data_IF_676910092042
#
_entry.id   IF_676910092042
#
_cell.length_a   1.000
_cell.length_b   1.000
_cell.length_c   1.000
_cell.angle_alpha   90.00
_cell.angle_beta   90.00
_cell.angle_gamma   90.00
#
_symmetry.space_group_name_H-M   'P 1'
#
loop_
_entity.id
_entity.type
_entity.pdbx_description
1 polymer ?
#
# COMPACT_ATOMS: atom_id res chain seq x y z
N UNK A 1 0.78 19.20 4.52
CA UNK A 1 0.25 18.34 2.87
C UNK A 1 -0.19 17.61 3.14
N UNK A 2 -1.04 17.31 2.47
CA UNK A 2 -2.17 16.43 2.22
C UNK A 2 -1.84 14.71 1.86
N UNK A 3 -2.58 13.83 2.21
CA UNK A 3 -2.50 12.34 2.22
C UNK A 3 -2.52 11.88 0.20
N UNK A 4 -1.68 11.47 -0.46
CA UNK A 4 -1.94 10.63 -1.36
C UNK A 4 -2.22 9.36 -1.59
N UNK A 5 -3.74 9.07 -1.94
CA UNK A 5 -3.73 7.61 -2.13
C UNK A 5 -3.73 7.17 -3.35
N UNK A 6 -2.40 6.16 -3.79
CA UNK A 6 -2.20 5.66 -5.14
C UNK A 6 -2.86 4.52 -4.86
N UNK A 7 -3.77 4.27 -5.96
CA UNK A 7 -4.04 2.90 -6.77
C UNK A 7 -3.75 2.32 -8.08
N UNK A 8 -2.96 1.23 -7.89
CA UNK A 8 -1.98 0.47 -9.11
C UNK A 8 -2.69 -0.74 -9.48
N UNK A 9 -3.07 -1.19 -10.48
CA UNK A 9 -3.17 -2.65 -11.19
C UNK A 9 -2.68 -3.05 -12.40
N UNK A 10 -1.68 -3.83 -12.16
CA UNK A 10 -0.74 -4.23 -13.83
C UNK A 10 -1.52 -5.30 -14.48
N UNK A 11 -2.56 -5.67 -14.60
CA UNK A 11 -2.82 -6.61 -15.53
C UNK A 11 -2.90 -8.41 -14.29
N UNK A 12 -3.30 -9.56 -14.43
CA UNK A 12 -3.20 -10.51 -14.14
C UNK A 12 -2.41 -11.27 -13.45
N UNK A 13 -1.18 -11.15 -14.67
CA UNK A 13 0.16 -11.83 -13.74
C UNK A 13 1.48 -10.91 -13.79
N UNK A 14 0.96 -9.72 -13.79
CA UNK A 14 1.97 -8.84 -13.43
C UNK A 14 1.98 -7.87 -12.15
N UNK A 15 3.13 -6.94 -11.70
CA UNK A 15 2.80 -6.30 -10.64
C UNK A 15 3.26 -6.61 -9.48
N UNK A 16 3.75 -8.55 -9.95
CA UNK A 16 4.62 -9.09 -8.75
C UNK A 16 3.69 -9.51 -7.37
N UNK A 17 4.16 -10.41 -6.58
CA UNK A 17 3.76 -10.94 -5.11
C UNK A 17 3.81 -10.09 -3.92
N UNK A 18 2.85 -10.39 -2.77
CA UNK A 18 2.95 -9.60 -1.61
C UNK A 18 4.60 -9.25 -1.12
N UNK A 19 5.45 -10.14 -0.82
CA UNK A 19 6.54 -9.98 -0.73
C UNK A 19 7.89 -9.02 -1.16
N UNK A 20 7.85 -8.83 -2.30
CA UNK A 20 8.26 -7.58 -3.51
C UNK A 20 7.43 -6.71 -3.26
N UNK A 21 6.30 -6.59 -2.99
CA UNK A 21 5.72 -4.94 -3.08
C UNK A 21 5.99 -4.87 -1.18
N UNK A 22 6.17 -5.64 -0.45
CA UNK A 22 6.30 -4.88 0.69
C UNK A 22 7.98 -4.48 1.22
N UNK A 23 8.85 -4.99 0.62
CA UNK A 23 10.05 -5.18 0.26
C UNK A 23 10.14 -3.52 -0.03
N UNK A 24 9.91 -3.53 -1.69
CA UNK A 24 9.85 -1.72 -2.40
C UNK A 24 9.40 -1.19 -1.39
N UNK A 25 8.40 -1.20 -0.70
CA UNK A 25 7.87 0.33 -0.47
C UNK A 25 8.55 0.42 1.48
N UNK A 26 9.06 -0.48 2.15
CA UNK A 26 9.88 -0.47 3.32
C UNK A 26 11.47 0.30 2.73
N UNK A 27 11.20 -0.20 1.26
CA UNK A 27 12.96 0.29 0.91
C UNK A 27 12.26 1.61 0.59
N UNK A 28 11.54 2.13 0.19
CA UNK A 28 11.00 3.71 0.38
C UNK A 28 11.12 4.64 1.37
N UNK A 29 11.06 4.11 2.51
CA UNK A 29 11.35 4.22 3.94
C UNK A 29 13.13 4.10 4.39
N UNK A 30 13.73 3.60 3.46
CA UNK A 30 15.39 3.42 4.03
C UNK A 30 15.50 1.91 4.82
N UNK A 31 13.87 1.11 5.04
CA UNK A 31 13.79 0.18 5.86
C UNK A 31 13.89 -1.37 5.48
N UNK A 32 13.94 -2.23 6.24
CA UNK A 32 13.32 -3.91 5.78
C UNK A 32 12.14 -3.94 6.28
N UNK A 33 11.59 -5.17 5.73
CA UNK A 33 10.27 -5.20 6.19
C UNK A 33 9.63 -5.36 7.51
N UNK A 34 10.37 -6.13 8.49
CA UNK A 34 10.44 -5.90 10.03
C UNK A 34 10.06 -4.80 10.73
N UNK A 35 10.61 -3.32 10.03
CA UNK A 35 10.38 -2.03 10.75
C UNK A 35 8.67 -1.83 10.34
N UNK A 36 7.89 -2.27 9.69
CA UNK A 36 6.83 -1.92 9.40
C UNK A 36 5.75 -3.15 10.64
N UNK A 37 4.51 -2.54 10.41
CA UNK A 37 3.41 -3.69 10.85
C UNK A 37 2.83 -4.20 9.54
N UNK A 38 2.79 -5.50 9.75
CA UNK A 38 2.26 -6.20 9.03
C UNK A 38 0.87 -6.68 9.37
N UNK A 39 -0.59 -6.83 8.95
CA UNK A 39 -1.74 -7.75 9.19
C UNK A 39 -2.49 -8.05 7.81
N UNK A 40 -2.91 -9.13 8.16
CA UNK A 40 -3.98 -10.06 6.83
C UNK A 40 -5.85 -9.98 7.33
N UNK A 41 -6.49 -9.49 6.57
CA UNK A 41 -7.70 -10.30 6.37
C UNK A 41 -8.55 -10.87 5.38
N UNK A 42 -9.29 -11.82 5.16
CA UNK A 42 -9.79 -11.63 3.90
C UNK A 42 -11.49 -11.12 4.62
N UNK A 43 -11.66 -10.76 2.84
CA UNK A 43 -12.80 -9.65 2.63
C UNK A 43 -13.74 -10.64 1.32
N UNK A 44 -14.22 -12.00 1.80
CA UNK A 44 -14.72 -12.96 0.44
C UNK A 44 -13.63 -13.63 -0.07
N UNK A 45 -13.80 -13.36 -1.51
CA UNK A 45 -12.25 -13.82 -2.27
C UNK A 45 -11.33 -13.00 -2.38
N UNK A 46 -11.37 -12.00 -1.77
CA UNK A 46 -9.83 -11.42 -2.18
C UNK A 46 -9.09 -11.65 -0.35
N UNK A 47 -8.09 -11.66 -0.71
CA UNK A 47 -7.19 -11.56 0.66
C UNK A 47 -6.18 -10.43 0.54
N UNK A 48 -6.20 -9.63 1.60
CA UNK A 48 -5.83 -8.60 2.02
C UNK A 48 -4.47 -8.22 2.88
N UNK A 49 -3.08 -8.09 2.43
CA UNK A 49 -2.95 -7.82 3.42
C UNK A 49 -2.21 -6.80 3.03
N UNK A 50 -1.91 -6.06 4.68
CA UNK A 50 -2.00 -4.44 5.14
C UNK A 50 -0.27 -4.29 5.60
N UNK A 51 0.29 -3.26 5.40
CA UNK A 51 1.45 -2.82 5.68
C UNK A 51 1.24 -1.08 6.33
N UNK A 52 2.13 -1.06 7.31
CA UNK A 52 1.93 0.26 8.08
C UNK A 52 3.38 0.42 8.31
N UNK A 53 3.91 1.51 7.47
CA UNK A 53 5.52 2.34 7.87
C UNK A 53 5.36 3.44 8.07
N UNK A 54 6.43 4.20 9.07
CA UNK A 54 6.66 5.76 9.13
C UNK A 54 8.21 5.77 8.71
N UNK A 55 8.65 6.90 9.00
CA UNK A 55 9.87 7.35 8.44
C UNK A 55 10.54 8.82 7.46
N UNK A 56 11.28 8.67 7.21
CA UNK A 56 11.79 8.87 5.96
C UNK A 56 11.18 8.72 4.83
N UNK A 57 10.14 9.46 4.06
CA UNK A 57 10.35 8.64 2.71
C UNK A 57 11.21 9.23 1.52
N UNK A 58 11.22 8.35 0.47
CA UNK A 58 12.04 8.77 -0.15
C UNK A 58 11.09 8.47 -1.60
N UNK A 59 10.43 9.24 -2.37
CA UNK A 59 9.73 9.83 -3.35
C UNK A 59 10.67 9.35 -4.30
N UNK A 60 10.09 8.71 -5.33
CA UNK A 60 10.91 8.82 -6.93
C UNK A 60 11.37 7.46 -7.26
N UNK A 61 12.09 7.69 -8.30
CA UNK A 61 12.72 6.21 -9.31
C UNK A 61 14.16 6.32 -9.09
N UNK A 62 15.12 5.34 -9.35
CA UNK A 62 16.81 4.95 -9.45
C UNK A 62 16.72 6.44 -10.50
N UNK A 63 16.38 6.63 -11.15
CA UNK A 63 16.29 7.62 -12.58
C UNK A 63 15.33 8.85 -12.81
N UNK A 64 14.97 9.26 -11.75
CA UNK A 64 14.43 10.61 -11.54
C UNK A 64 14.26 10.61 -9.80
N UNK A 65 15.35 10.74 -9.34
CA UNK A 65 14.94 11.02 -7.69
C UNK A 65 14.11 12.20 -7.01
N UNK A 66 13.63 12.12 -6.03
CA UNK A 66 12.61 13.48 -6.03
C UNK A 66 13.21 13.40 -4.05
N UNK A 67 13.26 14.76 -3.66
CA UNK A 67 13.87 15.10 -1.87
C UNK A 67 12.87 14.38 -1.31
N UNK A 68 14.00 13.96 -0.34
CA UNK A 68 13.14 12.73 1.16
C UNK A 68 12.03 13.94 2.02
N UNK A 69 11.27 12.93 2.47
CA UNK A 69 10.26 13.77 3.46
C UNK A 69 10.13 12.99 4.84
N UNK A 70 10.76 13.40 4.99
CA UNK A 70 11.32 13.21 6.88
C UNK A 70 9.52 13.24 7.52
N UNK A 71 9.42 12.51 8.71
CA UNK A 71 8.24 12.77 9.22
C UNK A 71 6.74 11.67 8.61
N UNK A 72 7.09 10.68 7.29
CA UNK A 72 5.88 10.43 6.93
C UNK A 72 5.61 9.27 6.93
N UNK A 73 4.29 9.04 6.72
CA UNK A 73 3.76 7.34 6.85
C UNK A 73 3.20 6.84 5.62
N UNK A 74 2.75 5.56 5.51
CA UNK A 74 2.41 5.08 4.35
C UNK A 74 1.45 3.88 5.27
N UNK A 75 0.37 3.73 4.86
CA UNK A 75 -0.64 2.80 4.78
C UNK A 75 -0.76 1.96 3.93
N UNK A 76 -0.20 0.76 3.17
CA UNK A 76 0.06 0.09 1.71
C UNK A 76 -1.13 -1.49 2.22
N UNK A 77 -2.15 -1.69 1.29
CA UNK A 77 -2.98 -2.73 1.02
C UNK A 77 -2.31 -3.42 -0.30
N UNK A 78 -2.18 -4.52 0.08
CA UNK A 78 -2.17 -5.70 -1.43
C UNK A 78 -3.38 -6.54 -1.33
N UNK A 79 -4.48 -6.14 -2.33
CA UNK A 79 -5.79 -7.11 -2.48
C UNK A 79 -5.32 -7.98 -3.36
N UNK A 80 -5.32 -9.38 -2.90
CA UNK A 80 -4.96 -10.30 -3.49
C UNK A 80 -6.39 -10.77 -4.64
N UNK A 81 -6.67 -10.79 -5.36
CA UNK A 81 -7.72 -11.35 -6.46
C UNK A 81 -7.80 -12.84 -7.14
N UNK A 82 -8.66 -14.07 -7.32
CA UNK A 82 -8.24 -14.99 -7.51
C UNK A 82 -8.47 -14.74 -9.17
N UNK A 83 -9.32 -14.07 -9.95
CA UNK A 83 -9.27 -13.52 -11.41
C UNK A 83 -8.93 -12.36 -11.99
N UNK A 84 -8.91 -11.35 -11.01
CA UNK A 84 -8.79 -10.16 -11.84
C UNK A 84 -7.19 -9.65 -11.14
N UNK A 85 -6.20 -10.51 -11.17
CA UNK A 85 -4.55 -9.76 -10.55
C UNK A 85 -4.90 -9.03 -9.47
N UNK A 86 -4.01 -8.46 -8.79
CA UNK A 86 -3.71 -7.84 -7.76
C UNK A 86 -3.91 -6.09 -7.48
N UNK A 87 -4.10 -5.92 -6.80
CA UNK A 87 -4.62 -4.58 -7.07
C UNK A 87 -3.50 -3.76 -5.24
N UNK A 88 -2.92 -2.70 -5.47
CA UNK A 88 -1.78 -2.22 -4.41
C UNK A 88 -2.24 -0.80 -4.28
N UNK A 89 -2.96 -0.53 -3.04
CA UNK A 89 -3.49 0.73 -2.33
C UNK A 89 -2.53 1.25 -1.98
N UNK A 90 -1.90 2.97 -1.88
CA UNK A 90 -1.17 3.14 -0.79
C UNK A 90 -1.00 4.23 -0.71
N UNK A 91 -2.15 4.57 0.55
CA UNK A 91 -2.13 6.29 1.64
C UNK A 91 -0.67 6.31 1.82
N UNK A 92 -0.16 7.54 1.41
CA UNK A 92 0.99 8.23 1.74
C UNK A 92 0.75 9.79 1.69
N UNK A 93 1.18 10.11 3.06
CA UNK A 93 1.53 11.64 3.06
C UNK A 93 2.30 11.77 4.52
N UNK A 94 2.30 13.15 5.37
CA UNK A 94 2.73 13.46 6.71
C UNK A 94 1.91 12.87 7.64
N UNK A 95 2.74 11.97 8.45
CA UNK A 95 2.57 10.98 9.61
C UNK A 95 0.92 11.17 9.69
N UNK A 96 0.43 12.65 10.81
CA UNK A 96 -0.90 13.29 11.09
C UNK A 96 -1.77 13.07 9.64
N UNK A 97 -2.30 13.66 8.68
CA UNK A 97 -2.33 13.26 7.41
C UNK A 97 -2.89 12.04 7.37
N UNK A 98 -1.85 11.10 7.69
CA UNK A 98 -2.36 9.15 7.06
C UNK A 98 -3.10 8.89 8.40
N UNK A 99 -2.57 9.15 9.37
CA UNK A 99 -3.23 8.75 11.00
C UNK A 99 -4.66 9.40 10.88
N UNK A 100 -4.95 10.41 10.31
CA UNK A 100 -5.96 10.88 9.97
C UNK A 100 -7.04 10.45 9.25
N UNK A 101 -6.23 10.00 8.00
CA UNK A 101 -7.06 9.44 7.39
C UNK A 101 -7.27 7.71 7.42
N UNK A 102 -6.57 6.80 8.68
CA UNK A 102 -6.51 6.03 8.58
C UNK A 102 -8.11 5.03 8.22
N UNK A 103 -9.12 5.62 9.05
CA UNK A 103 -10.09 5.03 9.72
C UNK A 103 -11.16 4.91 8.03
N UNK A 104 -11.18 6.37 7.43
CA UNK A 104 -11.80 6.06 6.09
C UNK A 104 -11.03 5.70 5.32
N UNK A 105 -10.01 4.96 5.07
CA UNK A 105 -9.18 4.33 4.22
C UNK A 105 -9.26 2.88 4.48
N UNK A 106 -9.76 2.25 6.05
CA UNK A 106 -10.22 1.54 6.33
C UNK A 106 -11.22 0.54 6.08
N UNK A 107 -12.33 1.78 5.94
CA UNK A 107 -13.78 1.67 5.62
C UNK A 107 -13.67 1.38 3.93
N UNK A 108 -12.83 2.48 3.62
CA UNK A 108 -12.43 1.73 1.70
C UNK A 108 -12.20 0.04 1.67
N UNK A 109 -11.09 -0.05 2.14
CA UNK A 109 -11.05 -1.30 2.16
C UNK A 109 -11.67 -2.20 2.50
N UNK A 110 -12.78 -2.55 3.32
CA UNK A 110 -14.10 -3.42 3.71
C UNK A 110 -14.80 -3.61 3.11
N UNK A 111 -15.01 -2.25 2.05
CA UNK A 111 -15.98 -2.31 1.17
C UNK A 111 -15.58 -2.74 -0.27
N UNK A 112 -14.54 -3.45 0.02
CA UNK A 112 -13.60 -4.20 -1.29
C UNK A 112 -14.73 -5.52 -1.90
N UNK A 113 -15.12 -5.62 -3.33
CA UNK A 113 -15.51 -7.13 -3.54
C UNK A 113 -14.80 -7.17 -4.85
N UNK A 114 -14.87 -8.30 -4.85
CA UNK A 114 -14.40 -9.02 -6.17
C UNK A 114 -15.59 -9.43 -6.86
N UNK A 115 -15.63 -8.36 -8.14
CA UNK A 115 -16.63 -8.40 -9.19
C UNK A 115 -16.77 -9.97 -9.60
N UNK A 116 -17.98 -10.99 -9.53
CA UNK A 116 -18.09 -11.99 -9.85
C UNK A 116 -18.24 -12.08 -11.73
N UNK A 117 -17.50 -13.08 -11.71
CA UNK A 117 -17.42 -12.94 -13.37
C UNK A 117 -19.08 -13.53 -13.91
N UNK A 118 -19.63 -12.73 -14.24
CA UNK A 118 -20.61 -12.81 -15.37
C UNK A 118 -21.41 -13.93 -15.72
#
# INVERSE_FOLDING_TARGET
EDAELGVFYFGPSMGGGTDPNLKRWAGQFGKSVADGKQSKKTLGAIELTLFDIEGTYQPGRPMAPKPPKPGFAMIGAIAQTKSSGNYFLKLTGPKNTVEAAREAFMTLLDSLKEKSPG
#
